data_IF_853470560438
#
_entry.id   IF_853470560438
#
_cell.length_a   1.000
_cell.length_b   1.000
_cell.length_c   1.000
_cell.angle_alpha   90.00
_cell.angle_beta   90.00
_cell.angle_gamma   90.00
#
_symmetry.space_group_name_H-M   'P 1'
#
loop_
_entity.id
_entity.type
_entity.pdbx_description
1 polymer ?
#
# COMPACT_ATOMS: atom_id res chain seq x y z
N UNK A 1 -0.06 12.43 13.14
CA UNK A 1 -0.87 11.37 12.29
C UNK A 1 -1.29 11.87 11.32
N UNK A 2 -1.39 10.85 10.39
CA UNK A 2 -2.18 10.98 9.00
C UNK A 2 -3.02 9.76 8.90
N UNK A 3 -4.07 9.92 8.40
CA UNK A 3 -4.97 8.87 7.79
C UNK A 3 -5.13 9.05 6.45
N UNK A 4 -5.84 7.87 5.83
CA UNK A 4 -6.76 7.55 4.87
C UNK A 4 -7.44 6.54 4.55
N UNK A 5 -8.61 6.59 3.81
CA UNK A 5 -9.81 5.69 3.46
C UNK A 5 -9.91 5.03 1.86
N UNK A 6 -10.21 4.13 1.83
CA UNK A 6 -10.03 3.68 0.36
C UNK A 6 -11.14 2.52 0.40
N UNK A 7 -11.99 2.55 -0.51
CA UNK A 7 -13.04 1.51 -0.41
C UNK A 7 -13.28 1.26 -2.01
N UNK A 8 -13.09 0.21 -2.29
CA UNK A 8 -13.73 -0.33 -3.70
C UNK A 8 -14.53 -1.60 -3.79
N UNK A 9 -15.02 -1.63 -4.61
CA UNK A 9 -16.07 -2.69 -4.79
C UNK A 9 -15.52 -3.39 -5.78
N UNK A 10 -15.67 -5.01 -5.57
CA UNK A 10 -15.52 -6.25 -5.67
C UNK A 10 -16.18 -7.17 -6.21
N UNK A 11 -16.60 -7.78 -7.03
CA UNK A 11 -17.33 -8.50 -8.13
C UNK A 11 -16.75 -10.07 -7.54
N UNK A 12 -17.34 -10.08 -6.48
CA UNK A 12 -16.91 -11.63 -5.59
C UNK A 12 -17.44 -11.63 -4.47
N UNK A 13 -17.83 -13.00 -3.65
CA UNK A 13 -18.47 -12.88 -2.70
C UNK A 13 -17.53 -13.36 -1.29
N UNK A 14 -18.05 -12.67 -0.21
CA UNK A 14 -17.17 -12.41 0.90
C UNK A 14 -16.32 -13.03 1.66
N UNK A 15 -17.19 -14.21 1.48
CA UNK A 15 -16.22 -15.51 1.73
C UNK A 15 -14.72 -15.99 0.87
N UNK A 16 -15.10 -15.55 -0.28
CA UNK A 16 -13.86 -15.75 -1.70
C UNK A 16 -12.89 -14.39 -1.27
N UNK A 17 -13.18 -13.33 -1.00
CA UNK A 17 -12.64 -12.19 -0.19
C UNK A 17 -11.69 -12.60 0.66
N UNK A 18 -12.11 -13.03 1.42
CA UNK A 18 -11.67 -13.05 3.15
C UNK A 18 -10.88 -14.38 3.08
N UNK A 19 -10.81 -15.24 2.14
CA UNK A 19 -10.12 -16.18 2.09
C UNK A 19 -8.82 -15.72 1.42
N UNK A 20 -8.87 -14.80 0.58
CA UNK A 20 -7.63 -14.05 0.04
C UNK A 20 -7.41 -12.94 1.17
N UNK A 21 -8.08 -11.90 2.04
CA UNK A 21 -7.33 -11.71 2.99
C UNK A 21 -6.73 -12.34 4.32
N UNK A 22 -7.16 -13.44 4.29
CA UNK A 22 -5.97 -14.34 5.05
C UNK A 22 -5.04 -15.03 4.79
N UNK A 23 -4.49 -14.83 3.43
CA UNK A 23 -3.45 -15.25 2.74
C UNK A 23 -2.55 -14.04 3.07
N UNK A 24 -1.31 -14.26 4.04
CA UNK A 24 -0.48 -13.18 4.38
C UNK A 24 0.65 -12.24 3.22
N UNK A 25 0.49 -13.61 2.26
CA UNK A 25 1.45 -13.36 1.26
C UNK A 25 1.00 -12.83 -0.43
N UNK A 26 -0.27 -13.56 -0.35
CA UNK A 26 -1.15 -12.70 -1.54
C UNK A 26 -1.31 -11.16 -0.79
N UNK A 27 -1.58 -11.07 0.22
CA UNK A 27 -2.12 -9.75 0.78
C UNK A 27 -0.59 -8.62 0.49
N UNK A 28 0.59 -8.81 1.07
CA UNK A 28 1.24 -8.82 0.74
C UNK A 28 2.18 -8.35 -0.63
N UNK A 29 1.53 -8.97 -1.53
CA UNK A 29 1.85 -8.55 -2.69
C UNK A 29 1.38 -7.72 -3.71
N UNK A 30 -0.08 -7.19 -2.83
CA UNK A 30 -0.10 -6.23 -3.44
C UNK A 30 -0.05 -5.19 -2.92
N UNK A 31 0.95 -5.03 -2.25
CA UNK A 31 1.82 -3.75 -1.99
C UNK A 31 2.86 -2.87 -2.66
N UNK A 32 2.13 -1.78 -3.29
CA UNK A 32 3.36 -1.07 -4.60
C UNK A 32 4.62 -0.95 -3.71
N UNK A 33 5.48 -1.19 -4.52
CA UNK A 33 7.10 -1.47 -3.55
C UNK A 33 7.77 -2.96 -3.23
N UNK A 34 6.43 -4.42 -3.24
CA UNK A 34 7.34 -4.96 -2.31
C UNK A 34 8.14 -5.79 -2.88
N UNK A 35 9.26 -5.77 -2.39
CA UNK A 35 10.54 -6.63 -3.39
C UNK A 35 9.95 -8.09 -2.67
N UNK A 36 10.02 -8.31 -0.66
CA UNK A 36 9.67 -9.68 0.22
C UNK A 36 8.87 -9.60 1.35
N UNK A 37 8.29 -10.25 1.45
CA UNK A 37 7.43 -10.85 2.57
C UNK A 37 7.78 -12.44 3.00
N UNK A 38 8.32 -11.87 4.68
CA UNK A 38 8.90 -13.31 5.19
C UNK A 38 7.38 -13.57 6.12
N UNK A 39 7.02 -14.31 6.12
CA UNK A 39 5.81 -14.76 7.10
C UNK A 39 6.54 -15.33 8.31
N UNK A 40 6.07 -15.15 9.85
CA UNK A 40 6.71 -15.37 11.01
C UNK A 40 6.20 -16.13 11.37
N UNK A 41 4.78 -16.16 11.49
CA UNK A 41 3.67 -16.99 11.98
C UNK A 41 2.66 -16.14 11.14
N UNK A 42 1.10 -16.85 11.61
CA UNK A 42 0.05 -16.47 11.59
C UNK A 42 -0.45 -15.24 11.15
N UNK A 43 0.12 -14.15 12.42
CA UNK A 43 -0.45 -12.77 12.94
C UNK A 43 0.60 -11.80 12.98
N UNK A 44 1.84 -12.64 12.58
CA UNK A 44 3.50 -11.79 12.29
C UNK A 44 4.03 -11.78 10.72
N UNK A 45 4.45 -10.74 10.32
CA UNK A 45 5.05 -11.27 8.95
C UNK A 45 6.10 -9.71 9.05
N UNK A 46 7.30 -9.89 8.27
CA UNK A 46 8.22 -8.95 8.13
C UNK A 46 8.28 -8.35 6.71
N UNK A 47 8.13 -7.46 5.74
CA UNK A 47 8.13 -6.74 4.44
C UNK A 47 9.11 -6.07 4.79
N UNK A 48 9.64 -6.37 3.35
CA UNK A 48 11.01 -5.41 2.75
C UNK A 48 10.36 -4.88 1.11
N UNK A 49 9.99 -3.07 1.72
CA UNK A 49 9.30 -2.35 0.51
C UNK A 49 10.32 -1.48 -0.03
N UNK A 50 9.91 -1.17 -1.29
CA UNK A 50 11.07 -0.03 -1.61
C UNK A 50 10.13 1.08 -2.14
N UNK A 51 10.16 2.22 -1.63
CA UNK A 51 9.27 3.50 -1.72
C UNK A 51 10.13 4.74 -2.12
N UNK A 52 9.56 5.37 -2.78
CA UNK A 52 10.26 6.27 -3.50
C UNK A 52 9.40 7.83 -3.34
N UNK A 53 10.52 9.01 -2.72
CA UNK A 53 9.88 9.89 -2.38
C UNK A 53 10.33 10.73 -2.87
N UNK A 54 10.08 11.89 -4.26
CA UNK A 54 10.85 13.76 -4.20
C UNK A 54 12.09 13.32 -4.86
N UNK A 55 12.14 11.87 -6.08
CA UNK A 55 13.39 11.46 -6.46
C UNK A 55 14.58 10.71 -5.46
N UNK A 56 14.33 10.55 -4.29
CA UNK A 56 14.96 9.10 -3.18
C UNK A 56 14.06 7.84 -3.39
N UNK A 57 14.98 7.05 -3.50
CA UNK A 57 14.35 5.53 -3.37
C UNK A 57 15.04 4.75 -2.12
N UNK A 58 14.16 4.33 -1.27
CA UNK A 58 14.52 4.23 0.03
C UNK A 58 13.79 2.64 0.05
N UNK A 59 14.64 1.32 0.41
CA UNK A 59 14.21 0.19 0.81
C UNK A 59 14.08 0.65 2.66
N UNK A 60 12.87 -0.31 2.85
CA UNK A 60 12.15 0.16 4.39
C UNK A 60 11.93 -1.25 4.60
N UNK A 61 12.04 -1.84 6.32
CA UNK A 61 11.81 -2.84 6.43
C UNK A 61 10.44 -2.92 7.61
N UNK A 62 9.42 -3.57 7.44
CA UNK A 62 8.08 -2.92 7.92
C UNK A 62 7.80 -4.27 9.03
N UNK A 63 7.67 -3.93 10.58
CA UNK A 63 6.94 -5.56 10.95
C UNK A 63 5.22 -5.12 11.06
N UNK A 64 4.53 -6.40 10.46
CA UNK A 64 3.37 -5.99 10.22
C UNK A 64 2.84 -7.28 11.65
N UNK A 65 1.84 -6.74 12.24
CA UNK A 65 0.98 -7.97 13.25
C UNK A 65 -0.40 -7.54 12.86
N UNK A 66 -1.14 -8.68 13.19
CA UNK A 66 -2.72 -9.27 12.57
C UNK A 66 -3.17 -8.97 14.49
N UNK A 67 -3.81 -7.88 14.44
CA UNK A 67 -4.12 -7.84 16.01
C UNK A 67 -5.52 -8.74 16.24
N UNK A 68 -6.41 -8.71 15.26
CA UNK A 68 -7.19 -9.40 15.01
C UNK A 68 -8.01 -9.42 14.17
N UNK A 69 -8.40 -11.18 13.89
CA UNK A 69 -9.01 -11.72 12.40
C UNK A 69 -10.39 -11.73 13.48
N UNK A 70 -11.12 -10.99 12.37
CA UNK A 70 -12.79 -11.12 13.22
C UNK A 70 -13.67 -10.88 11.44
N UNK A 71 -13.50 -12.52 11.15
CA UNK A 71 -14.21 -13.18 10.09
C UNK A 71 -14.97 -12.90 9.81
N UNK A 72 -16.26 -13.29 8.45
CA UNK A 72 -15.55 -12.84 7.49
C UNK A 72 -15.32 -11.13 7.12
N UNK A 73 -15.44 -9.93 7.74
CA UNK A 73 -15.33 -8.97 7.46
C UNK A 73 -14.48 -7.60 7.91
N UNK A 74 -13.89 -8.17 9.40
CA UNK A 74 -12.56 -7.69 9.36
C UNK A 74 -11.85 -8.45 9.71
N UNK A 75 -10.34 -7.40 9.61
CA UNK A 75 -9.15 -7.53 10.52
C UNK A 75 -8.46 -6.29 10.80
N UNK A 76 -8.24 -6.01 11.60
CA UNK A 76 -7.25 -5.23 12.14
C UNK A 76 -5.88 -5.30 12.30
N UNK A 77 -5.31 -4.33 12.23
CA UNK A 77 -3.64 -4.54 12.12
C UNK A 77 -3.07 -3.64 12.37
N UNK A 78 -2.05 -3.81 12.89
CA UNK A 78 -0.35 -2.92 13.13
C UNK A 78 0.59 -2.78 12.77
N UNK A 79 1.88 -1.74 12.58
CA UNK A 79 3.15 -1.83 11.78
C UNK A 79 3.70 -1.01 12.45
N UNK A 80 5.30 -1.25 12.05
CA UNK A 80 6.26 -0.52 12.71
C UNK A 80 7.32 -0.52 11.54
N UNK A 81 7.89 0.63 11.53
CA UNK A 81 9.35 0.61 10.63
C UNK A 81 10.13 0.10 11.13
N UNK A 82 11.02 -0.73 10.84
CA UNK A 82 12.46 -0.70 11.23
C UNK A 82 13.58 0.29 10.74
N UNK A 83 14.18 0.43 11.94
CA UNK A 83 14.94 1.57 12.00
C UNK A 83 14.47 3.16 12.09
N UNK A 84 13.65 3.38 12.02
CA UNK A 84 12.35 4.54 11.78
C UNK A 84 11.73 4.68 12.87
N UNK A 85 11.52 5.81 13.79
CA UNK A 85 9.91 6.55 14.24
C UNK A 85 8.68 6.31 13.93
N UNK A 86 8.25 5.36 12.80
CA UNK A 86 7.20 5.65 12.38
C UNK A 86 6.38 4.37 12.84
N UNK A 87 5.18 4.45 13.14
CA UNK A 87 4.05 3.19 13.30
C UNK A 87 3.02 3.68 12.53
N UNK A 88 2.17 2.68 12.85
CA UNK A 88 0.75 2.83 12.05
C UNK A 88 0.08 1.67 12.69
N UNK A 89 -1.39 1.61 11.73
CA UNK A 89 -1.95 0.76 11.60
C UNK A 89 -3.38 1.03 10.77
N UNK A 90 -4.22 -0.09 10.31
CA UNK A 90 -5.36 -0.13 9.78
C UNK A 90 -6.64 -1.10 10.00
N UNK A 91 -7.62 -0.91 9.25
CA UNK A 91 -8.73 -2.07 9.01
C UNK A 91 -8.69 -2.04 7.70
N UNK A 92 -9.24 -3.18 7.44
CA UNK A 92 -9.90 -4.35 6.47
C UNK A 92 -11.64 -4.36 6.70
N UNK A 93 -12.54 -3.54 6.26
CA UNK A 93 -13.81 -3.95 6.82
C UNK A 93 -14.52 -4.45 5.16
N UNK A 94 -14.97 -5.69 4.83
CA UNK A 94 -15.89 -6.18 4.09
C UNK A 94 -17.39 -6.28 4.34
N UNK A 95 -18.22 -5.61 3.09
CA UNK A 95 -19.62 -5.66 3.36
C UNK A 95 -19.88 -6.28 1.94
N UNK A 96 -20.86 -7.53 2.39
CA UNK A 96 -21.70 -8.13 1.10
C UNK A 96 -23.08 -6.97 0.83
N UNK A 97 -22.65 -6.49 -0.78
CA UNK A 97 -24.06 -5.70 -1.35
C UNK A 97 -24.72 -6.89 -1.86
N UNK A 98 -24.52 -8.29 -2.40
CA UNK A 98 -25.20 -8.84 -2.29
C UNK A 98 -24.74 -10.42 -3.02
N UNK A 99 -25.21 -11.29 -3.84
CA UNK A 99 -24.73 -12.84 -3.39
C UNK A 99 -23.23 -12.82 -4.16
N UNK A 100 -22.97 -11.59 -5.06
CA UNK A 100 -21.98 -11.98 -5.86
C UNK A 100 -20.76 -10.50 -6.17
N UNK A 101 -20.99 -9.79 -4.80
CA UNK A 101 -20.73 -8.41 -4.64
C UNK A 101 -20.19 -8.04 -3.30
N UNK A 102 -19.08 -7.57 -3.32
CA UNK A 102 -18.39 -7.26 -2.06
C UNK A 102 -18.04 -5.71 -1.87
N UNK A 103 -18.40 -4.82 -1.02
CA UNK A 103 -17.94 -3.53 -0.41
C UNK A 103 -16.53 -3.87 0.23
N UNK A 104 -15.07 -3.34 0.01
CA UNK A 104 -14.34 -3.75 0.94
C UNK A 104 -13.69 -2.04 1.20
N UNK A 105 -13.74 -2.03 2.53
CA UNK A 105 -13.38 -0.51 2.87
C UNK A 105 -11.31 -0.97 3.19
N UNK A 106 -10.64 0.11 3.29
CA UNK A 106 -9.65 -0.05 3.72
C UNK A 106 -9.39 1.60 4.14
N UNK A 107 -9.00 1.49 5.53
CA UNK A 107 -8.35 2.58 6.16
C UNK A 107 -6.85 2.63 7.10
N UNK A 108 -6.25 3.06 6.50
CA UNK A 108 -4.86 3.11 7.22
C UNK A 108 -4.55 4.62 7.68
N UNK A 109 -3.82 4.34 9.03
CA UNK A 109 -2.95 5.12 9.50
C UNK A 109 -1.57 5.14 9.78
N UNK A 110 -0.71 6.24 9.66
CA UNK A 110 0.39 6.54 10.11
C UNK A 110 0.87 7.55 11.01
N UNK A 111 2.18 7.02 11.87
CA UNK A 111 2.54 7.93 12.71
C UNK A 111 3.78 8.33 12.83
N UNK A 112 4.26 9.11 13.08
CA UNK A 112 6.48 9.59 13.07
C UNK A 112 6.18 9.90 14.54
N UNK A 113 6.90 9.61 15.39
CA UNK A 113 7.41 10.05 16.42
C UNK A 113 8.68 11.10 16.45
N UNK A 114 8.91 11.51 17.45
CA UNK A 114 10.31 12.07 18.32
C UNK A 114 10.04 13.48 17.08
N UNK A 115 12.32 13.90 17.37
CA UNK A 115 12.04 15.26 16.24
C UNK A 115 11.19 14.88 15.21
N UNK A 116 11.80 14.11 14.22
CA UNK A 116 11.73 14.05 12.87
C UNK A 116 10.16 13.66 12.74
N UNK A 117 8.94 13.72 13.28
CA UNK A 117 7.39 13.47 13.17
C UNK A 117 6.83 14.15 11.91
N UNK A 118 7.66 16.10 12.53
CA UNK A 118 6.64 16.41 10.95
C UNK A 118 7.74 16.27 10.01
N UNK A 119 8.42 15.64 9.77
CA UNK A 119 9.15 15.60 8.37
C UNK A 119 8.34 14.09 8.16
N UNK A 120 8.71 13.08 8.38
CA UNK A 120 7.49 12.26 8.34
C UNK A 120 5.91 12.00 7.68
N UNK A 121 5.51 13.36 8.89
CA UNK A 121 4.15 13.54 8.09
C UNK A 121 4.06 13.88 6.82
N UNK A 122 4.62 15.07 6.89
CA UNK A 122 4.79 15.97 5.41
C UNK A 122 5.12 15.14 4.46
N UNK A 123 6.23 13.98 3.97
CA UNK A 123 6.29 12.49 3.60
C UNK A 123 5.34 12.13 3.06
N UNK A 124 4.42 11.70 4.35
CA UNK A 124 3.36 10.54 4.33
C UNK A 124 2.05 11.38 3.98
N UNK A 125 1.77 12.79 3.54
CA UNK A 125 0.68 13.17 3.00
C UNK A 125 0.08 12.69 1.80
N UNK A 126 0.97 12.87 1.08
CA UNK A 126 1.09 12.77 -0.27
C UNK A 126 1.16 11.30 -1.15
N UNK A 127 1.93 10.62 -0.29
CA UNK A 127 2.37 9.16 -0.28
C UNK A 127 1.38 8.03 0.19
N UNK A 128 0.65 8.18 1.15
CA UNK A 128 -0.49 7.47 1.97
C UNK A 128 -1.26 6.88 0.88
N UNK A 129 -2.30 7.97 0.22
CA UNK A 129 -3.46 8.22 -0.30
C UNK A 129 -3.32 7.49 -1.45
N UNK A 130 -1.93 7.40 -2.18
CA UNK A 130 -1.76 6.69 -3.07
C UNK A 130 -1.50 5.70 -3.06
N UNK A 131 -0.75 5.31 -1.67
CA UNK A 131 -0.55 3.25 -1.68
C UNK A 131 -1.59 2.88 -1.31
N UNK A 132 -2.16 3.49 -0.33
CA UNK A 132 -3.80 2.78 -0.23
C UNK A 132 -4.75 2.44 -1.58
N UNK A 133 -4.92 3.77 -2.43
CA UNK A 133 -5.65 3.74 -3.82
C UNK A 133 -4.86 2.32 -4.52
N UNK A 134 -3.95 2.45 -4.93
CA UNK A 134 -2.52 1.34 -5.52
C UNK A 134 -3.28 -0.15 -5.04
N UNK A 135 -3.08 -0.21 -3.90
CA UNK A 135 -3.27 -1.19 -3.46
C UNK A 135 -4.76 -1.71 -3.27
N UNK A 136 -5.76 -0.76 -2.89
CA UNK A 136 -7.11 -1.17 -3.15
C UNK A 136 -7.32 -1.67 -4.43
N UNK A 137 -6.67 -1.27 -6.02
CA UNK A 137 -7.03 -1.38 -6.91
C UNK A 137 -6.59 -2.61 -7.64
N UNK A 138 -5.25 -3.39 -6.95
CA UNK A 138 -4.40 -4.65 -6.81
C UNK A 138 -5.32 -5.60 -6.24
N UNK A 139 -5.86 -5.07 -4.94
CA UNK A 139 -6.69 -6.28 -4.68
C UNK A 139 -7.84 -7.04 -5.17
N UNK A 140 -9.06 -5.75 -5.82
CA UNK A 140 -9.74 -5.59 -6.91
C UNK A 140 -9.64 -6.65 -7.76
N UNK A 141 -8.73 -6.16 -8.66
CA UNK A 141 -8.22 -6.50 -9.86
C UNK A 141 -7.38 -8.06 -9.96
N UNK A 142 -7.01 -8.51 -8.68
CA UNK A 142 -6.21 -9.44 -8.08
C UNK A 142 -8.01 -10.59 -8.03
N UNK A 143 -8.54 -10.26 -7.25
CA UNK A 143 -9.92 -11.10 -6.52
C UNK A 143 -10.69 -11.56 -7.96
N UNK A 144 -11.20 -10.72 -8.68
CA UNK A 144 -11.81 -10.70 -10.25
C UNK A 144 -10.88 -11.48 -11.19
N UNK A 145 -9.82 -11.33 -11.45
CA UNK A 145 -9.22 -12.20 -12.69
C UNK A 145 -9.27 -13.60 -11.65
N UNK A 146 -9.04 -13.76 -10.53
CA UNK A 146 -9.10 -15.01 -9.71
C UNK A 146 -10.70 -15.83 -10.08
N UNK A 147 -11.71 -15.32 -9.76
CA UNK A 147 -13.41 -15.51 -10.26
C UNK A 147 -13.38 -15.80 -11.67
N UNK A 148 -12.63 -14.95 -12.27
CA UNK A 148 -12.84 -15.43 -13.72
C UNK A 148 -12.21 -16.85 -14.37
N UNK A 149 -11.34 -16.93 -13.47
CA UNK A 149 -10.61 -17.93 -14.02
C UNK A 149 -9.26 -18.17 -14.52
N UNK A 150 -8.69 -16.69 -15.14
CA UNK A 150 -7.72 -15.91 -16.10
C UNK A 150 -6.40 -16.09 -15.09
N UNK A 151 -6.41 -16.78 -13.83
CA UNK A 151 -5.57 -16.30 -12.79
C UNK A 151 -4.05 -17.57 -13.19
N UNK A 152 -3.57 -17.45 -14.46
CA UNK A 152 -2.86 -18.64 -14.93
C UNK A 152 -1.38 -17.59 -15.29
N UNK A 153 -0.96 -16.46 -14.73
CA UNK A 153 0.15 -15.99 -14.88
C UNK A 153 1.21 -15.05 -13.84
N UNK A 154 2.15 -15.11 -13.33
CA UNK A 154 2.52 -14.26 -12.21
C UNK A 154 2.72 -12.93 -13.32
N UNK A 155 1.70 -11.92 -13.35
CA UNK A 155 2.08 -10.62 -14.07
C UNK A 155 3.58 -10.10 -13.92
N UNK A 156 4.18 -9.72 -14.92
CA UNK A 156 5.97 -9.12 -14.29
C UNK A 156 5.40 -8.00 -14.15
N UNK A 157 6.12 -7.43 -13.15
CA UNK A 157 5.84 -5.76 -12.52
C UNK A 157 6.03 -5.02 -13.42
N UNK A 158 5.04 -5.21 -14.07
CA UNK A 158 5.11 -3.85 -15.42
C UNK A 158 6.04 -1.95 -14.50
N UNK A 159 7.02 -2.07 -15.10
CA UNK A 159 7.58 -0.64 -14.47
C UNK A 159 6.94 0.50 -14.83
N UNK A 160 5.85 0.09 -15.50
CA UNK A 160 4.77 1.48 -15.87
C UNK A 160 4.88 2.93 -15.25
N UNK A 161 4.54 2.19 -13.63
CA UNK A 161 4.11 2.83 -12.55
C UNK A 161 5.51 4.19 -11.99
N UNK A 162 6.72 3.16 -12.32
CA UNK A 162 7.71 3.82 -12.08
C UNK A 162 8.43 4.63 -12.72
N UNK A 163 7.93 4.57 -14.40
CA UNK A 163 8.06 5.40 -15.49
C UNK A 163 7.22 6.45 -15.46
N UNK A 164 5.83 6.65 -14.99
CA UNK A 164 4.83 7.82 -14.93
C UNK A 164 4.78 8.47 -13.70
N UNK A 165 5.30 8.16 -12.66
CA UNK A 165 5.76 8.60 -11.40
C UNK A 165 7.29 9.63 -11.69
N UNK A 166 8.08 9.17 -12.70
CA UNK A 166 9.34 9.23 -12.79
C UNK A 166 9.55 10.99 -13.69
N UNK A 167 8.01 10.37 -14.75
CA UNK A 167 8.04 11.56 -15.75
C UNK A 167 7.66 12.67 -15.42
N UNK A 168 6.28 12.81 -14.02
CA UNK A 168 5.88 13.44 -13.25
C UNK A 168 6.86 14.56 -12.50
N UNK A 169 7.70 13.96 -11.95
CA UNK A 169 8.96 14.07 -10.60
C UNK A 169 9.98 14.86 -11.75
N UNK A 170 10.12 14.65 -13.24
CA UNK A 170 11.11 15.27 -14.05
C UNK A 170 10.79 16.34 -14.11
N UNK A 171 9.42 16.57 -14.17
CA UNK A 171 8.18 17.78 -14.74
C UNK A 171 8.51 18.91 -13.71
N UNK A 172 8.50 18.45 -12.30
CA UNK A 172 8.44 19.56 -11.29
C UNK A 172 9.77 20.03 -11.20
N UNK A 173 11.07 18.94 -11.14
CA UNK A 173 12.69 19.49 -10.84
C UNK A 173 12.86 20.66 -11.98
N UNK A 174 12.55 20.40 -13.08
CA UNK A 174 12.37 21.52 -14.23
C UNK A 174 11.86 22.85 -14.31
N UNK A 175 10.79 23.08 -13.08
CA UNK A 175 10.02 24.21 -12.90
C UNK A 175 10.45 24.92 -11.38
N UNK A 176 11.13 24.27 -10.77
CA UNK A 176 11.44 24.83 -9.61
C UNK A 176 12.95 24.96 -9.58
N UNK A 177 14.13 23.95 -10.43
CA UNK A 177 15.51 24.47 -10.23
C UNK A 177 15.69 25.24 -11.68
N UNK A 178 15.10 25.16 -13.21
CA UNK A 178 15.38 25.75 -13.84
C UNK A 178 16.09 27.08 -14.23
N UNK A 179 15.76 27.84 -13.31
CA UNK A 179 15.97 29.69 -13.23
C UNK A 179 17.05 30.16 -12.51
N UNK A 180 18.50 29.09 -11.94
CA UNK A 180 19.18 29.58 -11.27
C UNK A 180 20.51 29.22 -12.67
N UNK A 181 20.70 30.27 -13.24
CA UNK A 181 22.14 30.21 -14.38
C UNK A 181 21.77 30.48 -16.03
N UNK A 182 21.81 31.90 -15.56
CA UNK A 182 22.73 32.71 -16.45
C UNK A 182 22.52 34.28 -16.33
N UNK A 183 23.83 34.55 -15.89
CA UNK A 183 24.60 36.09 -15.60
C UNK A 183 25.48 35.91 -15.38
N UNK A 184 26.58 35.76 -16.27
CA UNK A 184 27.61 36.38 -17.08
C UNK A 184 28.19 36.38 -18.51
N UNK A 185 28.43 37.23 -18.91
CA UNK A 185 29.36 38.39 -19.25
C UNK A 185 28.74 39.23 -20.01
#
# INVERSE_FOLDING_TARGET
>A
MIETEQTVLIRDGIDSIWAFARDIRGWASLMPGMQECEVIDDDNSRWTLKVGVGGLVRTVKVRVHVDQWDGPDRVFFTYKLEGDPVQGGGTYHAVAKGPGETEVTLAVRVEGSGPMAPMWEAMGRPLLPQLAKGFAGQLRDRIEAAATGTASQPVPARSSVLAALGAWLGNIWKAVFGRVGSGRT
#
